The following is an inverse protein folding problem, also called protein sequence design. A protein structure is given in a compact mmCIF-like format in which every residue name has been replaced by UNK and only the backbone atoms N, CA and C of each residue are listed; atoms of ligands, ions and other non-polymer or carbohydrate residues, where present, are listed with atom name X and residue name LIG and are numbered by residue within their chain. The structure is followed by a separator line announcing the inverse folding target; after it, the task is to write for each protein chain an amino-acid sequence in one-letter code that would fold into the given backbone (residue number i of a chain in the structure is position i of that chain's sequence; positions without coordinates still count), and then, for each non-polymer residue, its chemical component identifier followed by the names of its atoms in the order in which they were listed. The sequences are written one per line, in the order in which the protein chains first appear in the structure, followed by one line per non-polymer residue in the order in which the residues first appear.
data_IF_567361383879
#
_entry.id   IF_567361383879
#
_cell.length_a   1.000
_cell.length_b   1.000
_cell.length_c   1.000
_cell.angle_alpha   90.00
_cell.angle_beta   90.00
_cell.angle_gamma   90.00
#
_symmetry.space_group_name_H-M   'P 1'
#
loop_
_entity.id
_entity.type
_entity.pdbx_description
1 polymer ?
#
# COMPACT_ATOMS: atom_id res chain seq x y z
N UNK A 1 -3.42 35.96 -7.68
CA UNK A 1 -3.48 35.87 -6.33
C UNK A 1 -4.69 34.88 -6.28
N UNK A 2 -4.72 33.57 -5.84
CA UNK A 2 -3.45 32.17 -5.33
C UNK A 2 -3.40 31.13 -6.31
N UNK A 3 -2.50 30.44 -6.99
CA UNK A 3 -2.25 28.91 -7.05
C UNK A 3 -1.96 28.95 -6.30
N UNK A 4 -3.27 28.09 -5.25
CA UNK A 4 -2.63 27.04 -4.10
C UNK A 4 -2.28 25.94 -4.86
N UNK A 5 -0.89 25.43 -4.59
CA UNK A 5 -0.36 24.62 -5.40
C UNK A 5 -1.09 23.49 -3.80
N UNK A 6 -2.30 22.91 -4.71
CA UNK A 6 -2.49 21.56 -4.02
C UNK A 6 -1.61 20.65 -3.72
N UNK A 7 -0.59 20.61 -2.38
CA UNK A 7 0.43 19.44 -2.59
C UNK A 7 -0.91 18.41 -2.80
N UNK A 8 0.33 17.42 -3.85
CA UNK A 8 -0.35 16.48 -4.31
C UNK A 8 -0.40 15.22 -3.22
N UNK A 9 -1.72 14.33 -3.52
CA UNK A 9 -2.13 13.73 -1.82
C UNK A 9 -1.36 12.64 -1.73
N UNK A 10 -0.75 11.99 -0.04
CA UNK A 10 -0.32 11.07 0.22
C UNK A 10 0.22 9.87 -0.78
N UNK A 11 -1.38 9.54 -0.96
CA UNK A 11 -0.92 8.34 -2.13
C UNK A 11 -0.67 8.88 -4.04
N UNK A 12 -0.53 10.00 -4.00
CA UNK A 12 -0.12 10.24 -5.40
C UNK A 12 1.39 10.48 -5.38
N UNK A 13 1.59 10.99 -4.26
CA UNK A 13 3.43 11.14 -3.81
C UNK A 13 4.14 9.85 -3.55
N UNK A 14 3.31 8.38 -2.87
CA UNK A 14 3.99 7.14 -3.06
C UNK A 14 3.71 6.74 -4.33
N UNK A 15 2.88 7.03 -5.34
CA UNK A 15 3.29 6.51 -6.75
C UNK A 15 4.54 7.31 -7.36
N UNK A 16 4.02 8.56 -7.48
CA UNK A 16 5.60 9.08 -7.67
C UNK A 16 6.63 8.16 -7.30
N UNK A 17 7.03 8.10 -5.92
CA UNK A 17 8.09 7.53 -5.49
C UNK A 17 8.26 5.83 -6.17
N UNK A 18 7.54 5.30 -6.35
CA UNK A 18 7.37 3.81 -6.56
C UNK A 18 7.76 3.50 -8.29
N UNK A 19 7.45 4.49 -9.04
CA UNK A 19 7.46 5.07 -10.19
C UNK A 19 9.22 5.32 -10.54
N UNK A 20 9.85 6.09 -9.82
CA UNK A 20 10.86 6.64 -9.56
C UNK A 20 12.05 4.99 -9.39
N UNK A 21 11.69 4.41 -8.04
CA UNK A 21 12.34 3.54 -7.93
C UNK A 21 12.28 2.15 -8.97
N UNK A 22 11.03 2.17 -9.14
CA UNK A 22 11.24 0.96 -10.58
C UNK A 22 11.84 1.40 -11.98
N UNK A 23 12.27 2.63 -11.75
CA UNK A 23 13.16 3.34 -13.18
C UNK A 23 14.51 2.83 -12.71
N UNK A 24 14.80 3.28 -11.42
CA UNK A 24 16.35 3.16 -10.82
C UNK A 24 16.43 1.47 -10.92
N UNK A 25 15.54 0.27 -10.79
CA UNK A 25 15.93 -0.30 -10.41
C UNK A 25 16.14 -1.30 -11.95
N UNK A 26 15.26 -0.70 -13.09
CA UNK A 26 15.18 -0.75 -14.62
C UNK A 26 16.79 -0.66 -15.23
N UNK A 27 17.17 0.00 -14.63
CA UNK A 27 18.51 1.15 -15.22
C UNK A 27 19.78 0.14 -14.51
N UNK A 28 19.54 -0.66 -14.00
CA UNK A 28 20.59 -0.86 -13.10
C UNK A 28 21.27 -0.39 -12.12
N UNK A 29 20.51 0.23 -11.34
CA UNK A 29 20.72 1.36 -10.17
C UNK A 29 20.95 1.14 -9.14
N UNK A 30 21.78 -0.29 -8.80
CA UNK A 30 22.26 -1.14 -7.71
C UNK A 30 23.79 -1.14 -8.11
N UNK A 31 24.65 -0.79 -7.68
CA UNK A 31 25.60 -0.77 -7.26
C UNK A 31 26.34 -1.78 -6.75
N UNK A 32 25.74 -2.37 -6.13
CA UNK A 32 26.11 -2.87 -4.78
C UNK A 32 24.84 -4.26 -3.93
N UNK A 33 24.99 -4.98 -3.39
CA UNK A 33 24.17 -6.15 -3.05
C UNK A 33 23.69 -5.05 -1.33
N UNK A 34 24.33 -4.12 -0.76
CA UNK A 34 23.77 -3.60 0.23
C UNK A 34 22.66 -2.67 -0.46
N UNK A 35 23.03 -1.73 -1.40
CA UNK A 35 22.01 -1.08 -1.71
C UNK A 35 20.43 -1.45 -1.71
N UNK A 36 20.57 -2.80 -2.66
CA UNK A 36 19.81 -3.79 -2.57
C UNK A 36 18.75 -4.66 -1.03
N UNK A 37 19.87 -4.45 -0.63
CA UNK A 37 19.65 -4.79 0.73
C UNK A 37 18.83 -4.01 1.76
N UNK A 38 18.77 -2.50 1.27
CA UNK A 38 18.32 -1.31 2.19
C UNK A 38 17.15 -1.03 1.42
N UNK A 39 16.99 -1.58 0.18
CA UNK A 39 15.58 -1.00 -0.81
C UNK A 39 14.72 -2.12 -0.57
N UNK A 40 14.94 -3.16 -0.68
CA UNK A 40 13.96 -4.66 -0.10
C UNK A 40 13.68 -4.36 1.37
N UNK A 41 14.43 -3.43 2.39
CA UNK A 41 14.35 -3.07 3.54
C UNK A 41 13.44 -1.81 3.65
N UNK A 42 13.38 -1.01 2.86
CA UNK A 42 12.19 -0.24 2.64
C UNK A 42 10.92 -0.65 2.30
N UNK A 43 10.85 -1.61 1.40
CA UNK A 43 9.79 -2.08 0.68
C UNK A 43 8.88 -2.99 1.73
N UNK A 44 9.50 -4.00 2.42
CA UNK A 44 9.05 -4.73 3.75
C UNK A 44 8.55 -3.61 4.87
N UNK A 45 8.95 -2.60 5.04
CA UNK A 45 8.04 -1.80 6.29
C UNK A 45 7.35 -0.94 5.21
N UNK A 46 6.83 -0.68 4.07
CA UNK A 46 6.18 -0.03 3.22
C UNK A 46 4.59 -0.95 2.93
N UNK A 47 4.97 -2.59 3.02
CA UNK A 47 4.08 -3.54 3.01
C UNK A 47 3.49 -3.99 4.63
N UNK A 48 4.39 -3.28 5.51
CA UNK A 48 3.83 -3.77 6.92
C UNK A 48 2.92 -2.18 7.31
N UNK A 49 3.41 -1.29 6.69
CA UNK A 49 2.70 -0.21 7.40
C UNK A 49 1.58 0.22 6.30
N UNK A 50 1.35 -0.58 4.97
CA UNK A 50 0.03 -1.01 4.28
C UNK A 50 -1.27 -1.71 4.73
N UNK A 51 -0.19 -3.28 5.89
CA UNK A 51 -1.21 -3.70 5.97
C UNK A 51 -1.70 -3.79 7.52
N UNK A 52 -0.75 -2.54 7.94
CA UNK A 52 -2.09 -1.51 9.09
C UNK A 52 -2.85 -0.96 9.32
N UNK A 53 -2.78 -0.18 7.85
CA UNK A 53 -3.34 1.17 7.54
C UNK A 53 -4.85 0.70 6.94
N UNK A 54 -4.47 -0.36 6.25
CA UNK A 54 -6.31 -0.76 5.25
C UNK A 54 -6.89 -1.33 6.67
N UNK A 55 -7.13 -2.18 7.78
CA UNK A 55 -7.95 -2.21 8.61
C UNK A 55 -8.81 -0.99 9.28
N UNK A 56 -8.34 0.12 9.36
CA UNK A 56 -8.54 1.33 9.35
C UNK A 56 -9.37 2.18 8.78
N UNK A 57 -9.30 1.63 7.49
CA UNK A 57 -10.22 2.26 6.38
C UNK A 57 -11.46 1.53 6.13
N UNK A 58 -11.15 0.35 6.48
CA UNK A 58 -12.56 -0.70 6.43
C UNK A 58 -12.93 -0.57 7.55
N UNK A 59 -12.75 0.16 8.44
CA UNK A 59 -13.66 0.46 9.46
C UNK A 59 -14.31 1.43 9.09
N UNK A 60 -13.50 2.52 8.67
CA UNK A 60 -14.12 4.13 8.20
C UNK A 60 -15.14 3.99 7.57
N UNK A 61 -15.05 3.10 6.46
CA UNK A 61 -16.14 3.24 5.56
C UNK A 61 -17.07 2.33 6.28
N UNK A 62 -17.25 1.23 7.17
CA UNK A 62 -18.67 0.58 7.86
C UNK A 62 -18.83 1.56 8.68
N UNK A 63 -18.22 2.59 9.19
CA UNK A 63 -18.79 3.67 10.17
C UNK A 63 -19.46 4.45 9.58
N UNK A 64 -19.22 5.07 8.15
CA UNK A 64 -19.29 5.50 7.07
C UNK A 64 -20.95 5.40 6.83
N UNK A 65 -21.34 3.90 6.61
CA UNK A 65 -22.52 3.12 6.55
C UNK A 65 -23.64 3.70 7.65
N UNK A 66 -22.91 2.97 8.41
CA UNK A 66 -23.84 2.95 9.86
C UNK A 66 -24.03 4.67 10.38
N UNK A 67 -23.32 5.24 10.15
CA UNK A 67 -23.64 7.19 10.30
C UNK A 67 -25.04 7.35 8.89
N UNK A 68 -24.91 6.39 8.32
CA UNK A 68 -25.61 6.80 7.01
C UNK A 68 -25.36 8.07 5.87
N UNK A 69 -24.16 8.10 5.66
CA UNK A 69 -23.03 8.80 4.88
C UNK A 69 -23.42 8.14 4.09
N UNK A 70 -22.71 6.95 3.58
CA UNK A 70 -22.68 6.15 2.63
C UNK A 70 -23.94 6.25 1.65
N UNK A 71 -24.27 6.22 0.61
CA UNK A 71 -25.69 6.20 0.21
C UNK A 71 -25.23 5.43 -1.02
N UNK A 72 -26.26 4.62 -1.18
CA UNK A 72 -25.85 3.75 -2.89
C UNK A 72 -26.70 4.19 -3.99
N UNK A 73 -26.44 4.56 -5.08
CA UNK A 73 -26.82 5.23 -6.63
C UNK A 73 -28.13 5.11 -6.51
N UNK A 74 -29.20 4.20 -6.04
CA UNK A 74 -30.45 3.84 -6.01
C UNK A 74 -30.99 3.76 -4.95
N UNK A 75 -30.68 4.63 -4.01
CA UNK A 75 -31.18 4.78 -2.04
C UNK A 75 -31.76 3.45 -2.15
N UNK A 76 -31.21 2.52 -2.22
CA UNK A 76 -31.03 0.95 -2.04
C UNK A 76 -30.41 0.64 -0.74
N UNK A 77 -30.93 0.41 0.23
CA UNK A 77 -30.47 0.46 2.03
C UNK A 77 -29.32 -0.92 1.80
N UNK A 78 -30.20 -1.51 1.25
CA UNK A 78 -29.36 -3.17 0.83
C UNK A 78 -28.30 -3.24 0.11
N UNK A 79 -28.55 -2.80 -1.16
CA UNK A 79 -27.32 -2.39 -2.12
C UNK A 79 -25.69 -0.98 -2.04
N UNK A 80 -26.17 -0.91 -0.40
CA UNK A 80 -25.40 0.51 -0.29
C UNK A 80 -24.43 -0.69 0.94
N UNK A 81 -24.72 -1.63 1.74
CA UNK A 81 -24.37 -2.46 2.52
C UNK A 81 -23.41 -3.59 2.22
N UNK A 82 -24.21 -4.19 0.94
CA UNK A 82 -23.64 -5.00 -0.31
C UNK A 82 -22.49 -4.15 -0.50
N UNK A 83 -22.15 -3.29 -0.93
CA UNK A 83 -20.99 -2.40 -1.68
C UNK A 83 -20.09 -1.83 -0.45
N UNK A 84 -19.88 -1.93 0.23
CA UNK A 84 -19.16 -1.72 1.59
C UNK A 84 -18.77 -3.19 2.25
N UNK A 85 -19.71 -4.28 2.06
CA UNK A 85 -18.81 -5.32 2.58
C UNK A 85 -18.31 -5.67 1.72
N UNK A 86 -17.97 -5.95 -0.07
CA UNK A 86 -17.51 -6.12 -0.90
C UNK A 86 -15.92 -5.11 -0.62
N UNK A 87 -15.99 -4.24 -0.58
CA UNK A 87 -15.15 -2.99 -0.32
C UNK A 87 -14.41 -3.83 1.08
N UNK A 88 -15.59 -3.84 2.05
CA UNK A 88 -14.45 -4.63 3.18
C UNK A 88 -13.40 -5.67 2.75
N UNK A 89 -14.28 -6.75 2.10
CA UNK A 89 -13.49 -8.16 1.38
C UNK A 89 -12.34 -7.40 0.21
N UNK A 90 -12.64 -6.88 -0.50
CA UNK A 90 -11.23 -6.04 -1.17
C UNK A 90 -10.16 -5.83 -0.56
N UNK A 91 -10.61 -4.69 0.67
CA UNK A 91 -9.34 -4.13 1.88
C UNK A 91 -8.88 -5.14 2.33
N UNK A 92 -9.14 -6.53 2.65
CA UNK A 92 -9.08 -7.74 3.48
C UNK A 92 -8.19 -8.33 3.10
N UNK A 93 -8.50 -8.64 1.73
CA UNK A 93 -7.53 -9.21 0.60
C UNK A 93 -6.28 -8.23 0.23
N UNK A 94 -6.12 -6.76 0.50
CA UNK A 94 -5.28 -6.26 -0.11
C UNK A 94 -4.03 -6.26 1.14
N UNK A 95 -4.32 -6.48 2.21
CA UNK A 95 -3.99 -6.45 3.77
C UNK A 95 -3.05 -8.07 3.44
N UNK A 96 -4.19 -9.04 3.26
CA UNK A 96 -3.21 -10.41 3.13
C UNK A 96 -1.98 -10.24 2.35
N UNK A 97 -2.15 -9.80 0.96
CA UNK A 97 -1.59 -9.66 0.21
C UNK A 97 -0.02 -9.03 0.69
N UNK A 98 -0.63 -7.31 1.24
CA UNK A 98 0.71 -6.86 1.66
C UNK A 98 1.59 -7.68 2.65
N UNK A 99 1.12 -8.21 3.37
CA UNK A 99 1.53 -9.47 4.48
C UNK A 99 2.54 -10.19 3.85
N UNK A 100 2.03 -11.06 2.87
CA UNK A 100 2.54 -11.74 2.07
C UNK A 100 3.73 -11.28 0.79
N UNK A 101 3.78 -10.18 0.59
CA UNK A 101 4.82 -8.81 -0.28
C UNK A 101 5.75 -9.18 1.06
N UNK A 102 5.21 -8.43 2.05
CA UNK A 102 6.49 -8.12 3.32
C UNK A 102 7.34 -9.96 3.89
N UNK A 103 6.44 -10.23 3.62
CA UNK A 103 8.11 -11.81 4.12
C UNK A 103 8.19 -12.48 3.32
N UNK A 104 7.88 -12.30 1.81
CA UNK A 104 8.91 -12.42 0.41
C UNK A 104 9.74 -11.59 0.26
N UNK A 105 9.65 -10.14 0.94
CA UNK A 105 10.96 -9.35 0.65
C UNK A 105 11.42 -9.60 1.61
N UNK A 106 11.31 -9.71 3.17
CA UNK A 106 12.05 -10.27 4.49
C UNK A 106 12.96 -11.21 3.69
N UNK A 107 12.63 -12.54 3.01
CA UNK A 107 13.36 -13.98 2.61
C UNK A 107 14.30 -13.44 1.61
N UNK A 108 13.91 -11.75 0.31
CA UNK A 108 14.96 -11.64 -0.19
C UNK A 108 15.82 -10.95 0.57
N UNK A 109 15.74 -9.97 1.46
CA UNK A 109 16.90 -9.51 2.10
C UNK A 109 17.79 -10.39 2.79
N UNK A 110 16.99 -11.76 3.50
CA UNK A 110 18.34 -12.36 3.92
C UNK A 110 18.89 -13.10 2.81
N UNK A 111 18.77 -13.57 1.91
CA UNK A 111 19.75 -14.38 0.96
C UNK A 111 20.44 -12.89 0.29
N UNK A 112 20.38 -11.54 0.03
CA UNK A 112 20.97 -11.23 -0.39
C UNK A 112 21.71 -10.59 0.90
N UNK A 113 22.15 -10.65 1.95
CA UNK A 113 23.06 -10.36 3.13
C UNK A 113 23.62 -11.71 3.16
N UNK A 114 23.57 -12.93 2.86
CA UNK A 114 24.43 -13.56 2.74
C UNK A 114 25.32 -13.70 1.75
N UNK A 115 24.91 -13.19 0.67
CA UNK A 115 25.66 -12.51 -0.83
C UNK A 115 26.27 -11.36 -0.54
N UNK A 116 26.26 -11.09 0.31
CA UNK A 116 27.01 -9.81 1.05
C UNK A 116 28.42 -9.84 2.03
N UNK A 117 28.26 -11.17 2.86
CA UNK A 117 29.12 -11.63 3.59
C UNK A 117 29.96 -12.53 2.96
N UNK A 118 30.44 -12.82 1.69
CA UNK A 118 31.52 -13.65 0.71
C UNK A 118 32.19 -12.87 0.17
#
# INVERSE_FOLDING_TARGET
MDHSATSPAPAEQAQTALRRLRREAGAGGYECPAELYRTLGLLSLLADDLSELLPDLSGQLEEALLAGRVRHRSDDAQAACDAVASAAHSISVARFTALLVGQEIQNAQTAIRDLAAT
#
